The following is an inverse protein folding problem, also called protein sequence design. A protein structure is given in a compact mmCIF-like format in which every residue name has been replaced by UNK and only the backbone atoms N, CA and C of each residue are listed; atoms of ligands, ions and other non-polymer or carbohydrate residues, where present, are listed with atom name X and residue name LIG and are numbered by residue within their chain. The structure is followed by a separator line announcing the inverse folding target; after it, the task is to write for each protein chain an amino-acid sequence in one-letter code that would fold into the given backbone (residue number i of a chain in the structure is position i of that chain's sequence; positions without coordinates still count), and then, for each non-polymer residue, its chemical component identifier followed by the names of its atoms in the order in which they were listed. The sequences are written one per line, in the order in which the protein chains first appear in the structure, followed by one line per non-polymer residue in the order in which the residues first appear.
data_IF_960437592954
#
_entry.id   IF_960437592954
#
_cell.length_a   1.000
_cell.length_b   1.000
_cell.length_c   1.000
_cell.angle_alpha   90.00
_cell.angle_beta   90.00
_cell.angle_gamma   90.00
#
_symmetry.space_group_name_H-M   'P 1'
#
loop_
_entity.id
_entity.type
_entity.pdbx_description
1 polymer ?
#
# COMPACT_ATOMS: atom_id res chain seq x y z
N UNK A 1 -5.96 4.73 31.10
CA UNK A 1 -5.57 5.90 29.40
C UNK A 1 -4.81 5.49 29.10
N UNK A 2 -3.24 5.64 29.33
CA UNK A 2 -1.86 5.37 28.45
C UNK A 2 -1.68 3.65 28.41
N UNK A 3 -2.11 3.12 28.85
CA UNK A 3 -2.12 1.29 28.95
C UNK A 3 -2.62 0.93 27.10
N UNK A 4 -4.06 1.54 27.25
CA UNK A 4 -4.99 1.27 26.03
C UNK A 4 -4.05 2.33 24.70
N UNK A 5 -4.02 3.48 24.52
CA UNK A 5 -2.52 3.73 23.89
C UNK A 5 -1.82 3.04 23.33
N UNK A 6 -1.11 2.29 24.44
CA UNK A 6 0.23 1.46 23.87
C UNK A 6 -0.40 0.27 23.83
N UNK A 7 -1.61 -0.54 24.02
CA UNK A 7 -2.47 -1.59 23.12
C UNK A 7 -2.35 -1.59 21.76
N UNK A 8 -3.25 -0.12 21.38
CA UNK A 8 -3.52 0.35 20.22
C UNK A 8 -2.25 0.41 18.98
N UNK A 9 -1.00 0.80 19.45
CA UNK A 9 -0.07 1.35 19.12
C UNK A 9 0.54 0.19 18.71
N UNK A 10 0.44 -1.14 19.28
CA UNK A 10 1.19 -2.76 18.90
C UNK A 10 0.37 -3.70 17.84
N UNK A 11 -0.94 -2.62 18.52
CA UNK A 11 -2.13 -3.07 17.29
C UNK A 11 -1.86 -2.94 15.55
N UNK A 12 -1.61 -1.37 15.99
CA UNK A 12 -1.88 -0.73 14.71
C UNK A 12 -0.59 -0.50 13.59
N UNK A 13 0.84 -0.99 14.46
CA UNK A 13 2.05 -1.04 13.82
C UNK A 13 2.95 -2.17 13.70
N UNK A 14 2.94 -2.60 13.32
CA UNK A 14 3.95 -3.93 13.11
C UNK A 14 5.23 -3.50 12.84
N UNK A 15 6.26 -3.27 14.03
CA UNK A 15 7.82 -3.05 13.81
C UNK A 15 7.93 -4.20 12.37
N UNK A 16 9.29 -2.98 11.35
CA UNK A 16 9.58 -2.50 10.27
C UNK A 16 10.19 -4.05 9.86
N UNK A 17 9.67 -4.51 8.95
CA UNK A 17 10.30 -5.61 7.88
C UNK A 17 10.38 -7.03 8.17
N UNK A 18 8.83 -7.44 8.07
CA UNK A 18 9.05 -9.40 7.20
C UNK A 18 8.25 -9.51 6.34
N UNK A 19 8.78 -10.21 5.43
CA UNK A 19 8.76 -10.43 4.07
C UNK A 19 7.66 -11.29 4.03
N UNK A 20 6.20 -11.22 4.41
CA UNK A 20 5.57 -11.96 4.29
C UNK A 20 5.24 -12.54 2.37
N UNK A 21 6.27 -13.47 2.23
CA UNK A 21 5.39 -14.44 0.96
C UNK A 21 4.12 -14.87 1.60
N UNK A 22 3.00 -13.91 1.29
CA UNK A 22 1.32 -15.37 1.43
C UNK A 22 1.60 -16.42 0.80
N UNK A 23 1.69 -17.63 1.04
CA UNK A 23 1.46 -18.87 0.41
C UNK A 23 0.02 -18.41 -0.65
N UNK A 24 -0.55 -18.50 -1.72
CA UNK A 24 -1.52 -18.48 -2.14
C UNK A 24 -2.08 -19.85 -2.17
N UNK A 25 -3.33 -20.17 -1.08
CA UNK A 25 -4.27 -20.79 -1.09
C UNK A 25 -4.67 -21.52 -2.36
N UNK A 26 -4.76 -22.10 -2.76
CA UNK A 26 -5.42 -22.55 -4.64
C UNK A 26 -6.76 -22.66 -4.29
N UNK A 27 -8.28 -21.75 -4.62
CA UNK A 27 -9.36 -22.20 -4.35
C UNK A 27 -9.90 -23.73 -5.33
N UNK A 28 -11.05 -23.94 -4.51
CA UNK A 28 -11.48 -25.20 -5.40
C UNK A 28 -11.94 -24.35 -6.62
N UNK A 29 -11.29 -25.86 -8.17
CA UNK A 29 -11.73 -25.47 -9.03
C UNK A 29 -12.84 -26.49 -10.18
N UNK A 30 -13.80 -25.48 -10.38
CA UNK A 30 -15.17 -26.31 -11.40
C UNK A 30 -14.69 -26.65 -12.28
N UNK A 31 -14.57 -27.73 -13.29
CA UNK A 31 -13.92 -28.00 -14.85
C UNK A 31 -14.87 -27.87 -16.00
N UNK A 32 -16.19 -26.66 -15.35
CA UNK A 32 -16.86 -25.88 -16.65
C UNK A 32 -16.75 -24.04 -16.60
N UNK A 33 -16.15 -23.65 -15.78
CA UNK A 33 -15.85 -21.95 -15.68
C UNK A 33 -14.82 -21.26 -16.35
N UNK A 34 -14.75 -19.96 -16.50
CA UNK A 34 -13.47 -19.25 -17.14
C UNK A 34 -12.56 -19.20 -16.27
N UNK A 35 -11.44 -19.27 -16.15
CA UNK A 35 -10.06 -20.32 -15.32
C UNK A 35 -10.03 -18.58 -14.65
N UNK A 36 -10.27 -17.75 -15.48
CA UNK A 36 -10.06 -16.10 -14.21
C UNK A 36 -11.11 -16.03 -13.13
N UNK A 37 -11.83 -16.24 -13.07
CA UNK A 37 -12.98 -16.50 -11.66
C UNK A 37 -13.22 -17.25 -10.74
N UNK A 38 -12.40 -17.42 -9.01
CA UNK A 38 -13.31 -17.74 -8.38
C UNK A 38 -15.09 -17.95 -7.82
N UNK A 39 -14.91 -19.52 -7.05
CA UNK A 39 -16.26 -20.39 -7.53
C UNK A 39 -17.25 -18.76 -6.29
N UNK A 40 -16.62 -18.57 -5.63
CA UNK A 40 -16.70 -16.90 -4.04
C UNK A 40 -16.25 -16.29 -4.22
N UNK A 41 -16.60 -14.86 -3.86
CA UNK A 41 -15.28 -13.91 -3.81
C UNK A 41 -14.36 -14.11 -2.20
N UNK A 42 -13.45 -13.93 -2.91
CA UNK A 42 -12.49 -13.68 -1.35
C UNK A 42 -12.74 -12.18 -0.78
N UNK A 43 -13.48 -12.11 0.36
CA UNK A 43 -14.06 -10.68 0.45
C UNK A 43 -12.67 -10.44 1.75
N UNK A 44 -11.63 -11.24 2.55
CA UNK A 44 -11.22 -11.03 3.11
C UNK A 44 -10.04 -9.06 3.08
N UNK A 45 -10.24 -8.57 3.58
CA UNK A 45 -9.30 -7.09 3.81
C UNK A 45 -8.16 -7.22 4.13
N UNK A 46 -7.39 -6.36 3.17
CA UNK A 46 -5.88 -6.65 3.61
C UNK A 46 -5.76 -5.06 3.85
N UNK A 47 -5.96 -4.93 5.56
CA UNK A 47 -5.68 -3.00 5.63
C UNK A 47 -4.33 -2.89 5.82
N UNK A 48 -4.25 -1.34 5.45
CA UNK A 48 -3.03 -0.88 5.39
C UNK A 48 -3.18 0.63 5.95
N UNK A 49 -2.46 0.89 6.93
CA UNK A 49 -2.65 2.46 7.67
C UNK A 49 -1.41 2.67 8.30
N UNK A 50 -1.48 4.15 8.50
CA UNK A 50 -0.25 4.91 8.92
C UNK A 50 -0.05 6.11 9.19
N UNK A 51 0.86 6.92 9.95
CA UNK A 51 0.55 7.76 10.16
C UNK A 51 1.97 9.21 9.94
N UNK A 52 1.78 10.08 10.39
CA UNK A 52 2.92 11.32 9.88
C UNK A 52 2.62 12.50 10.86
N UNK A 53 2.95 12.16 12.23
CA UNK A 53 2.77 12.47 13.49
C UNK A 53 3.08 14.37 13.32
N UNK A 54 4.25 13.97 12.21
CA UNK A 54 5.30 15.68 12.09
C UNK A 54 4.51 16.77 11.85
N UNK A 55 3.51 16.62 10.83
CA UNK A 55 3.00 17.21 9.64
C UNK A 55 1.28 16.83 9.97
N UNK A 56 0.74 16.12 10.86
CA UNK A 56 -0.48 15.91 10.79
C UNK A 56 -1.64 15.28 10.33
N UNK A 57 -0.65 14.15 9.20
CA UNK A 57 -0.83 13.04 8.25
C UNK A 57 -1.44 11.68 8.86
N UNK A 58 -2.19 11.64 8.43
CA UNK A 58 -3.15 9.87 8.75
C UNK A 58 -3.73 9.87 7.49
N UNK A 59 -3.17 8.09 7.30
CA UNK A 59 -3.93 7.58 6.34
C UNK A 59 -4.84 6.03 6.63
N UNK A 60 -5.27 5.60 5.38
CA UNK A 60 -6.05 4.24 5.68
C UNK A 60 -6.24 3.96 3.95
N UNK A 61 -5.98 2.92 3.70
CA UNK A 61 -6.14 1.96 2.77
C UNK A 61 -6.74 0.45 3.24
N UNK A 62 -7.73 -0.29 1.90
CA UNK A 62 -7.55 -1.85 2.31
C UNK A 62 -7.71 -2.14 1.00
N UNK A 63 -7.18 -3.55 0.72
CA UNK A 63 -7.36 -4.16 -0.67
C UNK A 63 -8.04 -5.78 -0.22
N UNK A 64 -8.69 -6.27 -1.90
CA UNK A 64 -9.50 -7.25 -1.39
C UNK A 64 -9.62 -7.76 -2.57
N UNK A 65 -9.38 -9.51 -2.97
CA UNK A 65 -8.72 -9.99 -4.05
C UNK A 65 -10.43 -10.24 -4.98
N UNK A 66 -11.80 -10.04 -4.07
CA UNK A 66 -13.07 -10.24 -4.75
C UNK A 66 -12.77 -12.00 -5.09
N UNK A 67 -13.51 -11.40 -6.43
CA UNK A 67 -13.61 -12.38 -7.86
C UNK A 67 -12.26 -13.52 -8.33
N UNK A 68 -11.45 -12.70 -8.56
CA UNK A 68 -10.33 -12.68 -9.09
C UNK A 68 -9.62 -14.00 -8.92
N UNK A 69 -9.14 -14.73 -9.77
CA UNK A 69 -8.11 -15.86 -9.36
C UNK A 69 -6.62 -15.66 -8.72
N UNK A 70 -6.34 -14.91 -9.06
CA UNK A 70 -5.37 -13.77 -8.54
C UNK A 70 -5.00 -12.36 -7.76
N UNK A 71 -4.77 -11.77 -6.85
CA UNK A 71 -4.32 -10.68 -6.73
C UNK A 71 -3.57 -9.83 -6.84
N UNK A 72 -3.53 -9.02 -8.42
CA UNK A 72 -2.71 -8.51 -9.11
C UNK A 72 -2.06 -7.33 -8.64
N UNK A 73 -2.99 -6.69 -7.97
CA UNK A 73 -3.03 -5.28 -7.56
C UNK A 73 -1.85 -4.67 -6.15
N UNK A 74 -1.16 -3.99 -6.23
CA UNK A 74 -0.61 -3.91 -4.75
C UNK A 74 -0.93 -2.12 -4.64
N UNK A 75 -0.27 -1.83 -3.85
CA UNK A 75 0.01 0.17 -2.79
C UNK A 75 1.29 -0.04 -2.32
N UNK A 76 1.63 1.47 -2.42
CA UNK A 76 2.29 2.13 -1.51
C UNK A 76 1.90 3.18 -1.13
N UNK A 77 2.42 3.54 0.51
CA UNK A 77 2.51 4.92 1.54
C UNK A 77 3.66 5.33 2.10
N UNK A 78 3.97 6.50 1.15
CA UNK A 78 5.39 6.53 1.91
C UNK A 78 5.22 8.39 2.70
N UNK A 79 5.33 8.02 3.39
CA UNK A 79 5.13 9.36 4.39
C UNK A 79 6.34 10.23 4.79
N UNK A 80 7.69 9.57 4.00
CA UNK A 80 8.76 10.65 4.14
C UNK A 80 9.26 10.25 2.69
N UNK A 81 9.70 11.06 1.99
CA UNK A 81 10.87 10.96 0.68
C UNK A 81 12.22 11.38 0.38
N UNK A 82 13.34 10.43 0.62
CA UNK A 82 14.07 11.26 0.73
C UNK A 82 14.40 11.97 -0.65
N UNK A 83 15.11 13.00 -0.58
CA UNK A 83 15.60 14.25 -1.53
C UNK A 83 14.13 15.30 -1.79
N UNK A 84 13.19 15.01 -0.88
CA UNK A 84 11.92 15.82 -1.41
C UNK A 84 12.10 16.91 0.09
N UNK A 85 11.94 17.92 0.35
CA UNK A 85 11.66 19.01 1.95
C UNK A 85 10.63 18.00 2.55
N UNK A 86 10.80 18.20 3.86
CA UNK A 86 9.78 17.68 4.86
C UNK A 86 8.19 17.65 4.80
N UNK A 87 7.83 16.64 5.16
CA UNK A 87 5.95 17.20 4.88
C UNK A 87 5.47 16.66 3.37
N UNK A 88 6.19 16.34 2.79
CA UNK A 88 5.82 15.37 1.38
C UNK A 88 5.32 14.16 1.81
N UNK A 89 4.08 13.35 0.74
CA UNK A 89 3.97 12.05 1.03
C UNK A 89 3.85 11.62 -0.22
N UNK A 90 3.70 10.40 -0.23
CA UNK A 90 3.23 9.47 -1.99
C UNK A 90 2.76 8.23 -1.77
N UNK A 91 1.06 8.50 -2.40
CA UNK A 91 0.54 7.29 -1.98
C UNK A 91 0.62 6.55 -3.30
N UNK A 92 0.47 4.73 -3.87
CA UNK A 92 0.28 5.10 -5.13
C UNK A 92 -0.37 3.51 -4.96
N UNK A 93 -1.53 3.36 -5.82
CA UNK A 93 -2.53 2.09 -6.42
C UNK A 93 -2.31 1.47 -7.77
N UNK A 94 -1.94 0.39 -7.37
CA UNK A 94 -1.09 -0.39 -9.14
C UNK A 94 -2.22 -1.56 -9.17
N UNK A 95 -2.83 -1.37 -10.09
CA UNK A 95 -3.86 -2.56 -10.95
C UNK A 95 -2.57 -2.96 -11.90
N UNK A 96 -2.62 -4.81 -11.29
CA UNK A 96 -1.45 -5.28 -11.99
C UNK A 96 -1.92 -5.95 -13.13
N UNK A 97 -1.85 -6.65 -14.42
CA UNK A 97 -1.98 -6.99 -15.21
C UNK A 97 -0.84 -8.17 -16.12
N UNK A 98 -1.03 -9.25 -16.39
CA UNK A 98 -0.33 -10.55 -17.09
C UNK A 98 0.76 -10.75 -15.36
N UNK A 99 0.10 -10.56 -14.45
CA UNK A 99 0.68 -11.13 -13.06
C UNK A 99 1.09 -10.21 -12.26
N UNK A 100 1.20 -10.46 -11.13
CA UNK A 100 1.20 -9.16 -9.68
C UNK A 100 2.87 -8.43 -10.02
N UNK A 101 3.96 -8.96 -10.91
CA UNK A 101 5.30 -8.43 -10.87
C UNK A 101 5.35 -6.78 -10.57
N UNK A 102 4.48 -6.29 -12.18
CA UNK A 102 4.71 -5.26 -12.54
C UNK A 102 4.26 -4.25 -11.30
N UNK A 103 3.19 -4.92 -10.60
CA UNK A 103 2.39 -3.48 -9.73
C UNK A 103 3.32 -3.80 -8.48
N UNK A 104 3.76 -5.01 -8.27
CA UNK A 104 4.53 -5.32 -6.92
C UNK A 104 6.13 -4.59 -6.82
N UNK A 105 6.88 -4.63 -7.93
CA UNK A 105 8.13 -4.04 -8.66
C UNK A 105 8.29 -2.39 -7.98
N UNK A 106 6.80 -1.66 -9.36
CA UNK A 106 6.06 -0.16 -8.54
C UNK A 106 6.17 -0.09 -7.31
N UNK A 107 5.54 -0.74 -6.50
CA UNK A 107 5.11 -0.27 -5.16
C UNK A 107 6.24 -0.50 -4.37
N UNK A 108 7.44 -0.83 -4.64
CA UNK A 108 8.58 -0.92 -4.17
C UNK A 108 9.56 0.22 -4.91
N UNK A 109 9.30 0.64 -5.86
CA UNK A 109 10.94 1.37 -6.43
C UNK A 109 10.39 2.42 -6.69
N UNK A 110 9.25 2.70 -7.14
CA UNK A 110 8.92 4.28 -7.10
C UNK A 110 9.47 5.22 -6.28
N UNK A 111 9.65 5.10 -5.02
CA UNK A 111 10.11 6.47 -4.41
C UNK A 111 11.54 6.37 -4.91
N UNK A 112 12.27 5.66 -4.94
CA UNK A 112 13.10 6.09 -5.68
C UNK A 112 13.84 6.98 -7.13
N UNK A 113 12.24 6.74 -7.80
CA UNK A 113 12.50 7.64 -8.93
C UNK A 113 12.08 8.88 -8.87
N UNK A 114 12.21 9.42 -7.69
CA UNK A 114 11.57 11.20 -7.51
C UNK A 114 12.92 11.69 -7.79
N UNK A 115 13.20 12.59 -8.87
CA UNK A 115 14.53 12.85 -8.96
C UNK A 115 14.90 14.12 -7.71
N UNK A 116 16.03 13.86 -7.53
CA UNK A 116 16.57 14.53 -6.46
C UNK A 116 17.20 16.22 -7.14
N UNK A 117 15.88 16.45 -8.61
CA UNK A 117 16.56 17.53 -9.11
C UNK A 117 15.89 18.88 -8.78
N UNK A 118 15.85 20.07 -8.76
CA UNK A 118 15.53 21.42 -8.66
C UNK A 118 13.95 21.69 -9.25
N UNK A 119 13.44 20.60 -9.78
CA UNK A 119 12.10 21.15 -10.24
C UNK A 119 11.19 20.72 -9.40
N UNK A 120 11.32 20.01 -8.22
CA UNK A 120 10.52 20.13 -7.13
C UNK A 120 11.31 21.20 -6.01
N UNK A 121 11.70 21.97 -6.58
CA UNK A 121 12.89 22.78 -5.23
C UNK A 121 11.89 24.39 -5.55
N UNK A 122 11.11 24.80 -6.36
CA UNK A 122 10.22 25.88 -6.41
C UNK A 122 8.62 26.05 -6.21
N UNK A 123 8.30 25.46 -5.65
CA UNK A 123 7.20 25.43 -5.03
C UNK A 123 7.04 26.00 -3.73
N UNK A 124 6.75 27.27 -4.32
CA UNK A 124 6.03 28.36 -3.02
C UNK A 124 4.93 27.80 -2.23
N UNK A 125 5.38 28.01 -0.64
CA UNK A 125 4.46 27.47 0.24
C UNK A 125 2.69 28.40 -0.34
N UNK A 126 1.96 28.18 -0.76
CA UNK A 126 0.44 29.07 -0.66
C UNK A 126 -0.02 27.98 0.64
N UNK A 127 0.25 28.83 1.91
CA UNK A 127 -0.26 28.15 2.74
C UNK A 127 -1.75 29.06 2.85
N UNK A 128 -2.80 27.85 2.50
CA UNK A 128 -4.27 28.38 3.21
C UNK A 128 -3.89 28.84 5.03
N UNK A 129 -4.32 29.79 5.09
CA UNK A 129 -4.40 30.30 6.67
C UNK A 129 -5.51 29.59 7.53
#
# INVERSE_FOLDING_TARGET
MAALARLLERLLWPTRKEEEVEEEEEGCRSPNRPQSLLDAPRCAQRPHGGAAAAWGLRFGASAVQGWRAHMEDAHCAWLTLPGLPPGWAFFAVLDGHGGARAALFGARHLKGSFPTSRLFASGAREGVA
#
